data_IF_886604885707
#
_entry.id   IF_886604885707
#
_cell.length_a   1.000
_cell.length_b   1.000
_cell.length_c   1.000
_cell.angle_alpha   90.00
_cell.angle_beta   90.00
_cell.angle_gamma   90.00
#
_symmetry.space_group_name_H-M   'P 1'
#
loop_
_entity.id
_entity.type
_entity.pdbx_description
1 polymer ?
#
# COMPACT_ATOMS: atom_id res chain seq x y z
N UNK A 1 14.14 17.45 -17.54
CA UNK A 1 12.76 17.69 -18.04
C UNK A 1 12.50 16.82 -16.14
N UNK A 2 11.20 17.53 -15.80
CA UNK A 2 10.86 16.33 -14.66
C UNK A 2 10.04 15.50 -15.33
N UNK A 3 9.65 14.19 -13.94
CA UNK A 3 8.61 13.37 -14.08
C UNK A 3 7.34 13.75 -14.35
N UNK A 4 6.65 14.91 -13.90
CA UNK A 4 6.00 15.45 -13.78
C UNK A 4 5.32 15.81 -15.45
N UNK A 5 6.41 16.82 -15.93
CA UNK A 5 6.08 17.33 -17.74
C UNK A 5 5.98 16.31 -18.22
N UNK A 6 6.77 14.44 -18.14
CA UNK A 6 6.64 13.39 -18.72
C UNK A 6 5.26 12.61 -18.56
N UNK A 7 4.62 12.71 -17.54
CA UNK A 7 3.05 12.66 -17.50
C UNK A 7 2.23 13.16 -18.05
N UNK A 8 2.25 14.74 -18.03
CA UNK A 8 1.85 15.50 -18.95
C UNK A 8 1.94 15.50 -20.35
N UNK A 9 2.77 14.94 -21.05
CA UNK A 9 3.05 15.19 -22.07
C UNK A 9 2.30 13.55 -22.95
N UNK A 10 1.62 12.45 -22.42
CA UNK A 10 1.34 11.04 -21.85
C UNK A 10 -0.22 11.71 -22.77
N UNK A 11 -0.92 11.15 -23.92
CA UNK A 11 -1.90 11.12 -24.18
C UNK A 11 -3.41 11.07 -23.37
N UNK A 12 -4.62 11.75 -23.72
CA UNK A 12 -5.60 11.52 -22.44
C UNK A 12 -5.90 10.26 -23.11
N UNK A 13 -6.82 9.30 -22.15
CA UNK A 13 -8.21 8.02 -22.54
C UNK A 13 -7.50 7.50 -23.53
N UNK A 14 -6.33 7.29 -23.35
CA UNK A 14 -5.57 6.26 -24.44
C UNK A 14 -5.95 4.59 -24.19
N UNK A 15 -6.76 4.56 -24.56
CA UNK A 15 -7.59 2.83 -23.90
C UNK A 15 -6.60 1.56 -24.72
N UNK A 16 -6.21 1.95 -25.92
CA UNK A 16 -6.07 0.51 -26.39
C UNK A 16 -4.49 0.37 -26.60
N UNK A 17 -3.70 1.31 -25.95
CA UNK A 17 -1.99 1.23 -26.07
C UNK A 17 -1.57 2.05 -24.63
N UNK A 18 -0.32 1.21 -23.91
CA UNK A 18 0.39 1.40 -23.15
C UNK A 18 1.21 2.71 -23.41
N UNK A 19 1.05 3.42 -22.33
CA UNK A 19 2.53 4.85 -22.71
C UNK A 19 3.14 4.33 -21.29
N UNK A 20 4.42 3.90 -21.77
CA UNK A 20 5.56 3.68 -20.81
C UNK A 20 6.74 5.02 -20.36
N UNK A 21 6.83 5.19 -19.25
CA UNK A 21 7.73 6.60 -19.31
C UNK A 21 9.03 5.75 -18.23
N UNK A 22 10.25 5.92 -19.32
CA UNK A 22 11.32 5.15 -18.51
C UNK A 22 11.83 6.50 -17.85
N UNK A 23 12.31 6.45 -16.21
CA UNK A 23 12.67 7.49 -15.30
C UNK A 23 14.14 6.52 -15.10
N UNK A 24 14.99 7.59 -15.23
CA UNK A 24 16.25 7.99 -15.27
C UNK A 24 16.92 7.73 -13.98
N UNK A 25 17.86 6.97 -13.48
CA UNK A 25 18.50 6.95 -11.90
C UNK A 25 18.47 8.17 -11.19
N UNK A 26 17.97 8.99 -10.43
CA UNK A 26 18.28 10.41 -9.80
C UNK A 26 17.25 10.84 -8.84
N UNK A 27 17.07 11.54 -8.07
CA UNK A 27 16.19 11.86 -6.93
C UNK A 27 15.46 13.05 -7.48
N UNK A 28 14.16 13.26 -7.55
CA UNK A 28 13.10 13.69 -8.04
C UNK A 28 12.32 14.41 -7.36
N UNK A 29 12.55 15.66 -6.49
CA UNK A 29 12.09 16.27 -5.68
C UNK A 29 11.07 17.02 -6.06
N UNK A 30 9.56 16.46 -6.44
CA UNK A 30 8.22 16.95 -6.78
C UNK A 30 7.38 16.60 -6.19
N UNK A 31 6.84 17.04 -6.47
CA UNK A 31 4.36 16.61 -6.18
C UNK A 31 4.51 15.83 -7.43
N UNK A 32 3.88 14.65 -7.90
CA UNK A 32 3.68 14.02 -8.98
C UNK A 32 2.07 13.77 -8.81
N UNK A 33 1.94 13.56 -9.81
CA UNK A 33 0.01 13.86 -9.89
C UNK A 33 0.14 13.19 -11.67
N UNK A 34 -0.38 11.84 -11.57
CA UNK A 34 -1.07 11.27 -12.64
C UNK A 34 -2.25 11.07 -12.55
N UNK A 35 -3.28 12.15 -13.17
CA UNK A 35 -4.57 12.09 -12.87
C UNK A 35 -5.43 10.98 -13.96
N UNK A 36 -6.86 11.10 -13.67
CA UNK A 36 -7.36 9.68 -14.26
C UNK A 36 -7.45 9.66 -15.74
N UNK A 37 -7.36 10.85 -16.54
CA UNK A 37 -7.09 10.57 -18.02
C UNK A 37 -6.06 9.76 -18.31
N UNK A 38 -4.81 9.67 -17.19
CA UNK A 38 -4.08 9.21 -18.16
C UNK A 38 -4.30 7.49 -17.68
N UNK A 39 -4.95 6.84 -18.51
CA UNK A 39 -5.26 5.60 -18.55
C UNK A 39 -4.08 4.91 -19.21
N UNK A 40 -3.98 3.43 -18.85
CA UNK A 40 -2.51 2.26 -19.21
C UNK A 40 -1.02 3.25 -19.25
N UNK A 41 -0.93 4.34 -17.83
CA UNK A 41 0.50 4.62 -17.88
C UNK A 41 1.27 3.50 -17.08
N UNK A 42 2.63 3.48 -17.60
CA UNK A 42 3.42 2.78 -16.75
C UNK A 42 4.77 3.95 -16.48
N UNK A 43 5.37 3.83 -15.51
CA UNK A 43 6.39 4.34 -14.84
C UNK A 43 7.46 3.06 -14.62
N UNK A 44 8.35 3.10 -14.93
CA UNK A 44 9.77 2.36 -14.84
C UNK A 44 10.67 2.95 -14.62
N UNK A 45 11.46 2.69 -13.49
CA UNK A 45 12.62 3.25 -12.89
C UNK A 45 14.46 2.59 -13.24
N UNK A 46 15.15 3.59 -13.41
CA UNK A 46 16.33 2.76 -13.33
C UNK A 46 16.61 2.74 -11.53
N UNK A 47 17.40 1.71 -11.43
CA UNK A 47 18.09 1.25 -10.28
C UNK A 47 18.55 2.69 -9.59
N UNK A 48 18.01 3.09 -8.16
CA UNK A 48 17.94 4.34 -7.55
C UNK A 48 17.05 5.31 -7.95
N UNK A 49 16.06 4.82 -8.58
CA UNK A 49 15.00 5.84 -9.36
C UNK A 49 14.23 6.43 -7.98
N UNK A 50 14.57 7.84 -7.46
CA UNK A 50 13.75 8.11 -6.06
C UNK A 50 12.50 9.27 -6.55
N UNK A 51 11.77 9.08 -6.21
CA UNK A 51 10.06 10.45 -6.38
C UNK A 51 9.78 10.98 -4.73
N UNK A 52 10.44 11.98 -4.81
CA UNK A 52 10.08 12.24 -3.20
C UNK A 52 9.23 13.87 -3.25
N UNK A 53 8.87 14.24 -2.09
CA UNK A 53 8.88 15.62 -1.81
C UNK A 53 8.63 15.45 -0.08
N UNK A 54 8.50 16.07 0.77
CA UNK A 54 8.44 17.02 2.11
C UNK A 54 7.42 17.16 2.76
N UNK A 55 5.83 17.39 2.13
CA UNK A 55 4.45 17.78 2.58
C UNK A 55 4.09 16.76 3.89
N UNK A 56 3.26 17.62 4.87
CA UNK A 56 3.07 16.69 5.77
C UNK A 56 1.43 17.31 6.09
N UNK A 57 1.02 16.56 7.08
CA UNK A 57 -1.04 16.99 7.04
C UNK A 57 -0.40 18.50 8.01
N UNK A 58 -0.26 18.52 8.58
CA UNK A 58 0.29 20.01 9.34
C UNK A 58 0.50 20.91 8.80
N UNK A 59 1.52 20.73 7.57
CA UNK A 59 2.37 21.81 6.68
C UNK A 59 0.91 22.66 6.24
N UNK A 60 1.64 24.47 6.29
CA UNK A 60 0.26 25.04 5.70
C UNK A 60 0.17 25.02 4.31
N UNK A 61 -0.38 24.95 3.62
CA UNK A 61 -1.02 25.89 2.19
C UNK A 61 -0.22 26.76 2.04
N UNK A 62 -0.28 27.39 0.31
CA UNK A 62 -0.50 29.07 0.00
C UNK A 62 -1.42 29.84 0.81
N UNK A 63 -2.24 29.11 0.57
CA UNK A 63 -3.87 29.81 1.89
C UNK A 63 -3.76 29.99 3.21
N UNK A 64 -2.75 29.44 3.55
CA UNK A 64 -2.47 29.32 5.44
C UNK A 64 -3.24 28.29 5.93
N UNK A 65 -3.75 27.33 5.18
CA UNK A 65 -4.53 26.03 5.51
C UNK A 65 -3.70 24.89 5.96
N UNK A 66 -4.07 24.16 6.52
CA UNK A 66 -3.55 22.87 6.80
C UNK A 66 -3.58 21.49 5.83
N UNK A 67 -2.28 21.11 4.86
CA UNK A 67 -2.84 20.33 3.76
C UNK A 67 -3.38 18.63 4.12
N UNK A 68 -3.83 18.74 5.47
CA UNK A 68 -4.21 17.30 5.70
C UNK A 68 -3.93 16.40 5.54
N UNK A 69 -3.73 14.83 6.12
CA UNK A 69 -3.41 13.54 5.10
C UNK A 69 -3.36 13.41 3.34
N UNK A 70 -4.22 13.91 3.48
CA UNK A 70 -4.54 13.39 1.84
C UNK A 70 -3.83 14.49 0.52
N UNK A 71 -3.50 15.56 1.53
CA UNK A 71 -2.79 16.52 0.67
C UNK A 71 -1.17 16.81 0.68
N UNK A 72 -0.96 15.73 1.78
CA UNK A 72 0.47 15.57 2.23
C UNK A 72 1.31 14.33 1.16
N UNK A 73 0.61 14.17 -0.03
CA UNK A 73 1.40 12.44 -0.89
C UNK A 73 2.45 13.55 -1.82
N UNK A 74 3.11 12.75 -1.93
CA UNK A 74 4.59 12.77 -2.99
C UNK A 74 4.04 12.54 -4.23
N UNK A 75 3.09 11.88 -4.09
CA UNK A 75 2.77 10.95 -5.56
C UNK A 75 1.75 10.53 -5.33
N UNK A 76 0.75 11.01 -6.26
CA UNK A 76 -0.75 10.90 -6.41
C UNK A 76 -1.32 9.97 -8.26
N UNK A 77 -1.71 8.83 -7.57
CA UNK A 77 -1.83 7.89 -8.63
C UNK A 77 -3.65 7.91 -9.08
N UNK A 78 -4.01 8.53 -9.64
CA UNK A 78 -5.88 8.35 -9.87
C UNK A 78 -5.88 7.10 -11.38
N UNK A 79 -4.87 7.56 -12.05
CA UNK A 79 -4.75 6.59 -13.58
C UNK A 79 -4.94 4.98 -13.83
N UNK A 80 -5.99 4.49 -13.90
CA UNK A 80 -6.55 3.40 -13.61
C UNK A 80 -5.77 2.40 -14.70
N UNK A 81 -5.56 1.08 -14.59
CA UNK A 81 -4.78 0.49 -15.07
C UNK A 81 -2.99 0.75 -14.95
N UNK A 82 -2.43 1.39 -14.24
CA UNK A 82 -1.43 1.87 -13.54
C UNK A 82 -0.36 0.80 -13.77
N UNK A 83 0.86 1.22 -13.94
CA UNK A 83 2.36 0.04 -13.28
C UNK A 83 3.29 1.01 -13.26
N UNK A 84 3.85 0.64 -11.90
CA UNK A 84 5.10 0.97 -11.77
C UNK A 84 5.86 -0.04 -11.61
N UNK A 85 7.19 0.28 -12.03
CA UNK A 85 8.10 -0.75 -11.65
C UNK A 85 9.46 -0.19 -11.35
N UNK A 86 10.29 -0.37 -10.14
CA UNK A 86 12.11 0.02 -9.62
C UNK A 86 11.61 1.61 -9.49
N UNK A 87 11.19 1.95 -8.33
CA UNK A 87 10.56 3.14 -7.82
C UNK A 87 10.70 3.04 -6.70
N UNK A 88 11.47 4.43 -6.51
CA UNK A 88 11.41 4.69 -4.75
C UNK A 88 10.17 5.62 -4.52
N UNK A 89 8.97 5.51 -4.12
CA UNK A 89 8.14 6.55 -3.52
C UNK A 89 8.41 6.42 -2.20
N UNK A 90 9.07 8.17 -2.01
CA UNK A 90 9.06 8.47 -0.43
C UNK A 90 8.41 9.75 -0.44
N UNK A 91 8.44 9.92 1.17
CA UNK A 91 8.10 11.04 1.85
C UNK A 91 9.01 11.59 2.56
N UNK A 92 10.09 12.95 2.34
CA UNK A 92 11.18 13.09 2.97
C UNK A 92 10.65 13.97 4.24
N UNK A 93 9.45 14.04 4.99
CA UNK A 93 9.20 15.14 5.60
C UNK A 93 9.80 14.54 7.09
N UNK A 94 10.14 13.49 7.07
CA UNK A 94 10.44 13.06 8.49
C UNK A 94 9.01 12.45 9.19
N UNK A 95 9.60 12.03 10.83
CA UNK A 95 8.41 12.06 11.61
C UNK A 95 7.78 13.22 12.32
N UNK A 96 6.90 13.83 11.54
CA UNK A 96 6.29 15.08 11.66
C UNK A 96 4.99 14.65 11.90
N UNK A 97 4.12 13.26 12.18
CA UNK A 97 2.92 13.16 12.01
C UNK A 97 2.33 12.45 10.58
N UNK A 98 1.50 12.61 10.11
CA UNK A 98 0.72 11.91 8.94
C UNK A 98 1.44 12.64 7.45
N UNK A 99 2.16 12.27 6.94
CA UNK A 99 2.83 12.17 5.31
C UNK A 99 3.18 11.51 4.62
N UNK A 100 2.57 11.69 3.68
CA UNK A 100 2.16 10.08 2.48
C UNK A 100 2.62 10.04 1.44
N UNK A 101 3.78 9.19 1.49
CA UNK A 101 4.64 8.43 0.17
C UNK A 101 4.01 8.76 -1.32
N UNK A 102 3.13 7.84 -1.32
CA UNK A 102 2.39 7.52 -2.23
C UNK A 102 0.45 7.35 -1.91
N UNK A 103 -0.28 8.07 -2.26
CA UNK A 103 -1.74 7.72 -3.02
C UNK A 103 -2.51 7.34 -3.83
N UNK A 104 -2.91 6.50 -4.32
CA UNK A 104 -3.13 5.83 -4.73
C UNK A 104 -4.84 4.86 -5.17
N UNK A 105 -5.58 6.03 -6.02
CA UNK A 105 -6.62 5.41 -5.78
C UNK A 105 -6.93 4.95 -7.35
N UNK A 106 -6.21 4.68 -8.34
CA UNK A 106 -6.50 4.10 -9.17
C UNK A 106 -7.09 2.91 -9.03
N UNK A 107 -7.81 1.97 -10.19
CA UNK A 107 -8.44 0.56 -10.05
C UNK A 107 -7.49 -0.24 -11.14
N UNK A 108 -6.97 -0.89 -10.44
CA UNK A 108 -6.18 -2.29 -11.82
C UNK A 108 -4.56 -1.55 -11.54
N UNK A 109 -4.03 -1.13 -10.11
CA UNK A 109 -2.78 -0.43 -10.04
C UNK A 109 -1.77 -1.81 -9.77
N UNK A 110 -0.59 -2.00 -10.27
CA UNK A 110 0.02 -2.66 -10.00
C UNK A 110 1.59 -2.30 -9.93
N UNK A 111 2.12 -2.81 -8.54
CA UNK A 111 3.27 -2.37 -8.28
C UNK A 111 4.37 -3.36 -8.23
N UNK A 112 5.63 -3.31 -8.96
CA UNK A 112 6.59 -4.62 -8.73
C UNK A 112 8.18 -4.29 -8.37
N UNK A 113 8.67 -4.57 -7.55
CA UNK A 113 9.53 -4.43 -7.39
C UNK A 113 10.31 -2.57 -6.82
N UNK A 114 9.27 -2.34 -6.42
CA UNK A 114 9.02 -0.62 -6.14
C UNK A 114 9.03 -0.45 -4.12
N UNK A 115 9.90 0.45 -3.67
CA UNK A 115 10.01 1.33 -2.58
C UNK A 115 8.89 2.14 -2.14
N UNK A 116 8.30 2.04 -0.78
CA UNK A 116 7.34 3.06 -0.49
C UNK A 116 7.86 3.30 1.38
N UNK A 117 8.75 4.53 1.43
CA UNK A 117 9.54 5.37 2.38
C UNK A 117 8.87 6.64 2.83
N UNK A 118 8.62 6.18 4.29
CA UNK A 118 8.06 7.27 4.78
C UNK A 118 8.27 6.99 6.46
N UNK A 119 6.88 7.64 7.06
CA UNK A 119 6.90 7.41 9.02
C UNK A 119 5.72 6.71 8.69
N UNK A 120 4.86 7.65 9.76
CA UNK A 120 2.81 7.69 9.92
C UNK A 120 2.80 8.05 8.42
N UNK A 121 1.49 7.29 8.05
CA UNK A 121 0.54 7.56 7.00
C UNK A 121 1.58 7.09 5.68
N UNK A 122 2.01 6.29 5.57
CA UNK A 122 3.10 6.19 3.82
C UNK A 122 2.52 5.94 2.83
N UNK A 123 1.52 5.09 2.85
CA UNK A 123 1.14 3.93 1.84
C UNK A 123 -0.54 4.68 1.87
N UNK A 124 -1.34 5.27 1.56
CA UNK A 124 -2.94 5.27 1.22
C UNK A 124 -3.19 4.80 0.31
N UNK A 125 -3.86 3.63 0.42
CA UNK A 125 -4.79 2.55 -0.47
C UNK A 125 -6.44 3.45 -0.64
N UNK A 126 -6.25 4.05 -1.26
CA UNK A 126 -7.65 5.13 -1.65
C UNK A 126 -8.58 4.32 -2.46
N UNK A 127 -10.09 4.35 -1.85
CA UNK A 127 -11.21 4.26 -2.91
C UNK A 127 -12.13 2.75 -3.12
N UNK A 128 -13.07 3.31 -3.05
CA UNK A 128 -13.98 1.50 -2.90
C UNK A 128 -14.21 0.30 -3.75
N UNK A 129 -13.76 1.70 -5.23
CA UNK A 129 -13.79 0.20 -6.10
C UNK A 129 -12.12 0.64 -6.68
N UNK A 130 -11.06 0.68 -5.71
CA UNK A 130 -9.52 0.59 -6.36
C UNK A 130 -9.46 -1.11 -5.63
N UNK A 131 -8.56 -1.32 -6.84
CA UNK A 131 -7.97 -2.87 -6.40
C UNK A 131 -6.48 -2.36 -6.69
N UNK A 132 -5.82 -3.21 -5.99
CA UNK A 132 -4.36 -2.71 -6.29
C UNK A 132 -3.20 -4.19 -5.51
N UNK A 133 -2.62 -4.38 -6.59
CA UNK A 133 -1.26 -5.56 -6.29
C UNK A 133 0.44 -4.96 -6.07
N UNK A 134 0.64 -5.37 -5.00
CA UNK A 134 1.56 -4.95 -4.83
C UNK A 134 2.67 -6.17 -4.83
N UNK A 135 3.57 -6.04 -5.55
CA UNK A 135 4.63 -7.78 -5.39
C UNK A 135 5.79 -7.28 -5.63
N UNK A 136 6.78 -7.80 -4.65
CA UNK A 136 8.07 -7.69 -3.94
C UNK A 136 8.75 -6.64 -3.67
N UNK A 137 7.53 -5.51 -3.15
CA UNK A 137 7.85 -4.69 -2.60
C UNK A 137 8.47 -4.27 -1.46
N UNK A 138 8.80 -3.16 -1.27
CA UNK A 138 9.61 -2.59 0.18
C UNK A 138 8.74 -1.34 0.69
N UNK A 139 8.21 -1.84 2.12
CA UNK A 139 7.08 -1.17 2.21
C UNK A 139 7.73 -0.66 4.24
N UNK A 140 7.67 0.97 4.27
CA UNK A 140 8.53 1.10 5.58
C UNK A 140 7.65 2.24 6.21
N UNK A 141 7.64 2.33 7.41
CA UNK A 141 6.81 2.94 8.54
C UNK A 141 6.86 2.76 10.21
N UNK A 142 5.54 3.83 10.96
CA UNK A 142 5.67 3.71 11.95
C UNK A 142 4.42 3.09 12.44
N UNK A 143 3.47 4.76 12.44
CA UNK A 143 2.38 4.42 12.51
C UNK A 143 1.14 3.97 11.19
N UNK A 144 0.43 3.03 11.26
CA UNK A 144 -0.79 3.30 9.77
C UNK A 144 -0.01 3.19 8.57
N UNK A 145 1.24 2.95 8.75
CA UNK A 145 1.86 3.28 7.18
C UNK A 145 1.49 2.43 6.17
N UNK A 146 0.26 1.38 5.99
CA UNK A 146 -0.26 1.30 5.13
C UNK A 146 -1.73 1.34 5.41
N UNK A 147 -2.43 2.23 4.94
CA UNK A 147 -3.82 2.51 5.31
C UNK A 147 -5.02 2.89 4.22
N UNK A 148 -6.24 2.85 4.31
CA UNK A 148 -7.15 3.42 3.49
C UNK A 148 -7.97 1.85 3.16
N UNK A 149 -8.73 1.94 2.25
CA UNK A 149 -10.24 1.22 1.92
C UNK A 149 -10.34 0.44 0.78
N UNK A 150 -9.53 0.36 -0.46
CA UNK A 150 -9.22 -0.16 -1.45
C UNK A 150 -9.47 -1.81 -0.80
N UNK A 151 -9.14 -2.61 -2.16
CA UNK A 151 -9.16 -4.27 -1.89
C UNK A 151 -7.31 -3.90 -2.75
N UNK A 152 -6.33 -4.25 -1.57
CA UNK A 152 -5.01 -4.56 -1.89
C UNK A 152 -4.67 -5.57 -1.84
N UNK A 153 -3.84 -6.14 -2.39
CA UNK A 153 -2.79 -7.53 -2.31
C UNK A 153 -1.62 -7.24 -1.93
N UNK A 154 -0.94 -7.55 -1.22
CA UNK A 154 0.73 -7.56 -1.05
C UNK A 154 1.24 -9.18 -0.80
N UNK A 155 1.80 -9.61 -2.27
CA UNK A 155 2.47 -10.71 -2.39
C UNK A 155 4.17 -10.53 -2.20
N UNK A 156 4.76 -11.44 -1.69
CA UNK A 156 6.16 -11.63 -1.17
C UNK A 156 7.23 -9.90 -1.30
N UNK A 157 5.95 -8.95 -0.38
CA UNK A 157 6.72 -7.91 0.10
C UNK A 157 7.13 -7.74 1.28
N UNK A 158 8.04 -7.09 1.63
CA UNK A 158 9.32 -6.77 3.13
C UNK A 158 8.72 -5.38 3.17
N UNK A 159 7.58 -5.39 4.19
CA UNK A 159 7.26 -4.56 5.81
C UNK A 159 7.96 -4.46 6.94
N UNK A 160 8.06 -3.32 7.15
CA UNK A 160 9.47 -2.72 7.94
C UNK A 160 8.74 -1.65 8.84
N UNK A 161 8.98 -1.90 9.86
CA UNK A 161 7.96 -0.88 10.84
C UNK A 161 9.79 -0.13 11.52
N UNK A 162 9.97 1.09 11.28
CA UNK A 162 10.88 2.02 11.96
C UNK A 162 11.01 2.46 13.18
N UNK A 163 9.76 2.45 14.11
CA UNK A 163 9.16 2.64 15.66
C UNK A 163 8.12 1.93 15.80
N UNK A 164 7.73 1.90 17.15
CA UNK A 164 6.20 1.26 17.84
C UNK A 164 5.53 2.00 17.52
N UNK A 165 4.20 0.86 16.70
CA UNK A 165 2.88 1.19 16.00
C UNK A 165 2.16 0.35 15.66
N UNK A 166 1.46 0.47 14.70
CA UNK A 166 0.79 -0.32 13.56
C UNK A 166 1.13 -0.41 12.34
N UNK A 167 1.31 -1.72 11.57
CA UNK A 167 1.41 -1.76 10.08
C UNK A 167 0.77 -1.23 9.45
N UNK A 168 -0.99 -1.60 10.02
CA UNK A 168 -1.99 -1.39 8.86
C UNK A 168 -2.97 -0.34 9.33
N UNK A 169 -3.81 -0.31 8.67
CA UNK A 169 -5.34 0.76 9.29
C UNK A 169 -6.08 0.70 8.45
N UNK A 170 -6.97 -0.11 8.04
CA UNK A 170 -7.68 -0.27 7.37
C UNK A 170 -8.99 0.29 7.60
N UNK A 171 -9.86 0.82 6.59
CA UNK A 171 -11.03 1.02 6.61
C UNK A 171 -12.05 0.73 5.81
N UNK A 172 -12.06 -0.04 5.47
CA UNK A 172 -13.14 -1.52 4.58
C UNK A 172 -14.20 -0.99 4.40
N UNK A 173 -14.95 -0.94 3.84
CA UNK A 173 -16.38 -0.26 3.66
C UNK A 173 -17.26 -1.53 4.14
N UNK A 174 -18.08 -1.49 4.63
CA UNK A 174 -19.80 -2.32 5.21
C UNK A 174 -19.76 -2.95 3.86
N UNK A 175 -19.86 -4.69 3.84
CA UNK A 175 -20.25 -5.39 2.48
C UNK A 175 -19.21 -5.74 2.01
N UNK A 176 -18.31 -5.17 2.02
CA UNK A 176 -17.34 -5.31 1.08
C UNK A 176 -16.38 -6.70 1.13
N UNK A 177 -16.03 -7.75 -0.09
CA UNK A 177 -15.65 -8.83 0.18
C UNK A 177 -14.21 -9.26 0.59
N UNK A 178 -13.27 -8.32 0.49
CA UNK A 178 -11.85 -8.55 0.69
C UNK A 178 -11.36 -6.50 0.68
N UNK A 179 -10.60 -6.89 1.90
CA UNK A 179 -9.48 -5.76 2.53
C UNK A 179 -8.27 -5.56 2.14
N UNK A 180 -7.50 -5.67 2.77
CA UNK A 180 -5.90 -6.02 2.48
C UNK A 180 -5.66 -7.68 2.92
N UNK A 181 -4.82 -7.54 1.97
CA UNK A 181 -4.58 -9.33 2.06
C UNK A 181 -2.69 -9.39 1.12
N UNK A 182 -2.10 -9.91 2.95
CA UNK A 182 -0.63 -10.21 2.95
C UNK A 182 -0.46 -11.69 2.31
N UNK A 183 0.51 -11.87 1.46
CA UNK A 183 0.92 -12.99 1.17
C UNK A 183 2.24 -13.65 0.85
N UNK A 184 2.97 -14.67 2.16
CA UNK A 184 4.05 -14.55 2.16
C UNK A 184 5.11 -13.47 2.45
N UNK A 185 4.88 -13.00 2.40
CA UNK A 185 5.05 -11.16 3.10
C UNK A 185 6.09 -11.56 4.23
N UNK A 186 7.35 -11.09 4.88
CA UNK A 186 8.18 -10.72 5.67
C UNK A 186 8.06 -9.83 6.22
N UNK A 187 7.85 -9.79 7.90
CA UNK A 187 7.59 -8.24 8.36
C UNK A 187 8.91 -8.43 9.67
N UNK A 188 9.94 -6.82 9.44
CA UNK A 188 11.01 -6.78 9.52
C UNK A 188 11.04 -5.50 10.81
N UNK A 189 11.97 -5.04 11.57
CA UNK A 189 11.59 -4.28 12.20
C UNK A 189 13.69 -3.44 12.77
N UNK A 190 13.50 -2.35 12.92
CA UNK A 190 14.78 -1.73 13.55
C UNK A 190 14.68 -2.07 14.51
N UNK A 191 15.78 -1.95 15.86
CA UNK A 191 15.98 -2.65 16.88
C UNK A 191 14.82 -1.36 18.08
N UNK A 192 14.65 -0.56 17.63
CA UNK A 192 13.73 0.44 17.99
C UNK A 192 12.28 0.48 18.28
N UNK A 193 11.78 -0.86 17.46
CA UNK A 193 10.49 -0.99 17.27
C UNK A 193 10.50 -2.48 17.60
N UNK A 194 9.60 -2.07 19.05
CA UNK A 194 9.51 -3.80 19.76
C UNK A 194 8.12 -4.23 20.44
N UNK A 195 7.02 -2.74 19.94
CA UNK A 195 5.62 -3.00 19.73
C UNK A 195 5.05 -2.65 18.74
N UNK A 196 4.58 -3.27 17.99
CA UNK A 196 4.31 -3.41 16.50
C UNK A 196 3.11 -4.41 16.67
N UNK A 197 1.40 -3.73 16.13
CA UNK A 197 0.35 -4.56 15.84
C UNK A 197 0.21 -4.61 14.11
N UNK A 198 -0.10 -5.74 14.01
CA UNK A 198 -0.07 -6.27 12.53
C UNK A 198 -1.38 -5.18 12.08
N UNK A 199 -2.56 -5.06 12.76
CA UNK A 199 -3.77 -4.07 11.95
C UNK A 199 -4.34 -3.20 13.62
N UNK A 200 -5.01 -1.82 13.16
CA UNK A 200 -5.98 -1.48 13.80
C UNK A 200 -6.91 -1.02 13.12
N UNK A 201 -8.12 -1.11 13.57
CA UNK A 201 -9.29 -0.39 12.17
C UNK A 201 -9.60 0.72 12.71
N UNK A 202 -9.11 1.91 11.27
CA UNK A 202 -9.66 2.99 11.00
C UNK A 202 -10.99 3.17 10.98
N UNK A 203 -12.05 2.46 10.63
CA UNK A 203 -13.30 2.56 10.76
C UNK A 203 -13.86 0.93 10.82
N UNK A 204 -15.17 1.44 11.13
CA UNK A 204 -15.61 -0.52 11.48
C UNK A 204 -15.94 -1.52 10.48
N UNK A 205 -15.65 -2.25 10.20
CA UNK A 205 -15.35 -3.41 9.18
C UNK A 205 -14.39 -3.57 8.67
N UNK A 206 -13.21 -3.42 9.11
CA UNK A 206 -11.70 -2.98 8.63
C UNK A 206 -11.46 -4.52 8.84
N UNK A 207 -10.60 -4.52 7.35
CA UNK A 207 -10.37 -6.17 6.71
C UNK A 207 -8.65 -6.33 6.72
N UNK A 208 -8.05 -7.29 7.58
CA UNK A 208 -6.72 -7.38 6.95
C UNK A 208 -6.32 -8.92 7.35
N UNK A 209 -5.72 -9.58 6.53
CA UNK A 209 -5.60 -11.03 6.25
C UNK A 209 -3.88 -11.28 6.07
N UNK A 210 -3.17 -11.74 7.13
CA UNK A 210 -2.09 -12.43 6.88
C UNK A 210 -1.86 -13.84 6.61
N UNK A 211 -1.01 -14.12 5.13
CA UNK A 211 -1.03 -15.35 4.80
C UNK A 211 -0.14 -15.98 4.86
N UNK A 212 0.53 -16.75 5.40
CA UNK A 212 1.87 -17.53 4.98
C UNK A 212 3.31 -16.46 5.26
N UNK A 213 2.74 -15.41 6.10
CA UNK A 213 3.85 -14.42 6.57
C UNK A 213 4.82 -14.90 7.47
N UNK A 214 6.23 -14.34 7.74
CA UNK A 214 7.37 -14.57 7.81
C UNK A 214 7.34 -13.13 9.48
N UNK A 215 6.79 -13.60 10.52
CA UNK A 215 6.37 -12.32 11.49
C UNK A 215 7.43 -12.12 12.64
N UNK A 216 8.43 -11.07 12.66
CA UNK A 216 9.56 -10.71 13.47
C UNK A 216 9.15 -10.43 14.66
N UNK A 217 9.75 -10.48 16.01
CA UNK A 217 9.84 -10.46 17.06
C UNK A 217 9.16 -9.27 17.52
N UNK A 218 9.40 -8.11 16.84
CA UNK A 218 8.48 -6.89 17.39
C UNK A 218 7.00 -7.07 17.04
N UNK A 219 6.25 -7.81 16.73
CA UNK A 219 4.46 -8.03 16.32
C UNK A 219 4.72 -8.59 17.92
N UNK A 220 3.99 -8.15 18.74
CA UNK A 220 3.05 -8.21 19.88
C UNK A 220 1.63 -9.53 19.95
N UNK A 221 2.45 -10.27 20.58
CA UNK A 221 1.87 -11.60 20.76
C UNK A 221 -0.06 -11.26 20.41
N UNK A 222 -0.63 -10.21 21.02
CA UNK A 222 -1.94 -9.76 21.09
C UNK A 222 -1.96 -9.55 19.38
N UNK A 223 -0.89 -9.25 18.61
CA UNK A 223 -1.19 -8.63 17.19
C UNK A 223 -2.29 -7.90 16.68
N UNK A 224 -3.07 -7.79 17.58
CA UNK A 224 -4.35 -6.63 16.61
C UNK A 224 -4.59 -5.94 17.74
N UNK A 225 -5.14 -4.20 17.38
CA UNK A 225 -5.55 -3.39 18.48
C UNK A 225 -7.30 -3.46 17.92
N UNK A 226 -8.27 -2.80 18.83
CA UNK A 226 -9.48 -2.47 18.37
C UNK A 226 -9.62 -0.86 18.46
N UNK A 227 -8.68 0.12 18.41
CA UNK A 227 -8.49 1.53 18.02
C UNK A 227 -9.14 1.90 19.62
N UNK A 228 -9.29 1.31 20.67
CA UNK A 228 -9.46 1.92 22.03
C UNK A 228 -11.45 1.51 21.59
N UNK A 229 -11.96 1.02 21.14
CA UNK A 229 -13.55 0.65 20.88
C UNK A 229 -13.82 -0.48 20.37
N UNK A 230 -14.37 -1.12 21.33
CA UNK A 230 -14.94 -2.63 21.67
C UNK A 230 -16.01 -2.67 20.89
N UNK A 231 -16.78 -1.81 20.22
CA UNK A 231 -17.92 -2.51 19.28
C UNK A 231 -17.14 -2.64 17.88
N UNK A 232 -15.95 -1.97 17.43
CA UNK A 232 -15.07 -2.28 16.41
C UNK A 232 -14.94 -4.03 16.24
N UNK A 233 -14.36 -4.55 17.62
CA UNK A 233 -14.34 -5.82 17.38
C UNK A 233 -15.42 -7.03 16.69
N UNK A 234 -16.69 -6.53 16.76
CA UNK A 234 -17.66 -7.05 16.73
C UNK A 234 -17.67 -7.40 14.96
N UNK A 235 -17.41 -6.07 14.28
CA UNK A 235 -17.21 -5.99 13.37
C UNK A 235 -16.10 -6.13 12.11
N UNK A 236 -14.79 -5.97 12.55
CA UNK A 236 -13.67 -6.23 11.88
C UNK A 236 -13.60 -7.88 11.31
N UNK A 237 -12.43 -7.87 10.43
CA UNK A 237 -12.04 -8.89 9.79
C UNK A 237 -10.79 -9.31 10.07
N UNK A 238 -10.20 -9.62 11.10
CA UNK A 238 -8.90 -9.77 11.23
C UNK A 238 -8.47 -11.30 11.14
N UNK A 239 -7.51 -11.84 10.38
CA UNK A 239 -7.23 -13.28 10.27
C UNK A 239 -5.82 -13.47 10.13
N UNK A 240 -5.28 -14.37 10.11
CA UNK A 240 -4.05 -14.87 9.70
C UNK A 240 -4.12 -16.53 9.84
N UNK A 241 -3.16 -16.74 8.17
CA UNK A 241 -2.92 -18.58 7.83
C UNK A 241 -1.84 -18.81 7.48
N UNK A 242 -0.78 -19.89 8.40
CA UNK A 242 -0.10 -20.00 8.49
C UNK A 242 1.30 -19.64 8.65
N UNK A 243 1.04 -18.73 9.14
CA UNK A 243 2.41 -17.40 9.41
C UNK A 243 3.48 -17.82 10.77
N UNK A 244 4.34 -17.95 10.84
CA UNK A 244 5.69 -18.21 10.91
C UNK A 244 6.50 -17.34 11.31
N UNK A 245 7.73 -17.75 12.55
CA UNK A 245 8.86 -16.49 13.16
C UNK A 245 8.15 -16.13 14.50
N UNK A 246 9.19 -15.14 15.10
CA UNK A 246 8.86 -14.95 16.31
C UNK A 246 7.65 -14.41 16.82
N UNK A 247 7.55 -13.85 15.72
CA UNK A 247 5.74 -12.88 16.30
C UNK A 247 4.56 -13.61 16.06
N UNK A 248 4.72 -14.74 14.82
CA UNK A 248 3.57 -15.43 15.26
C UNK A 248 3.59 -16.28 16.71
N UNK A 249 2.40 -15.76 16.97
CA UNK A 249 1.60 -16.39 18.03
C UNK A 249 0.04 -16.69 18.20
N UNK A 250 -0.32 -17.80 17.20
CA UNK A 250 -1.91 -17.59 16.70
C UNK A 250 -2.76 -17.87 18.67
N UNK A 251 -1.99 -18.18 19.37
CA UNK A 251 -2.81 -18.63 20.51
C UNK A 251 -2.90 -17.43 21.51
N UNK A 252 -2.09 -16.58 21.07
CA UNK A 252 -2.30 -15.40 22.00
C UNK A 252 -2.82 -14.32 21.73
N UNK A 253 -3.42 -14.53 20.69
CA UNK A 253 -4.02 -13.46 19.74
C UNK A 253 -5.32 -12.77 20.09
N UNK A 254 -5.38 -11.60 19.69
CA UNK A 254 -6.58 -10.96 20.23
C UNK A 254 -8.03 -11.71 20.14
N UNK A 255 -8.92 -12.01 20.54
CA UNK A 255 -10.02 -12.99 20.34
C UNK A 255 -10.86 -12.17 20.02
N UNK A 256 -11.16 -11.50 19.03
CA UNK A 256 -11.98 -11.17 18.06
C UNK A 256 -10.94 -11.00 16.84
N UNK A 257 -9.98 -11.91 16.25
CA UNK A 257 -9.45 -12.12 15.12
C UNK A 257 -9.22 -13.68 15.15
N UNK A 258 -8.76 -14.12 13.75
CA UNK A 258 -8.73 -15.39 13.02
C UNK A 258 -7.98 -16.33 12.90
N UNK A 259 -7.84 -17.26 12.65
CA UNK A 259 -7.05 -18.52 12.34
C UNK A 259 -7.78 -19.23 11.05
N UNK A 260 -7.59 -19.10 10.25
CA UNK A 260 -8.21 -19.20 9.10
C UNK A 260 -7.83 -21.42 8.60
N UNK A 261 -9.12 -21.78 8.41
CA UNK A 261 -9.01 -23.03 8.10
C UNK A 261 -8.44 -23.55 6.79
N UNK A 262 -8.92 -23.14 6.10
CA UNK A 262 -8.11 -23.05 4.75
C UNK A 262 -8.22 -21.78 3.74
N UNK A 263 -7.57 -21.65 2.45
CA UNK A 263 -7.49 -20.40 1.77
C UNK A 263 -8.23 -20.40 0.86
N UNK A 264 -9.05 -21.22 1.13
CA UNK A 264 -10.79 -21.26 -0.43
C UNK A 264 -11.15 -19.59 -0.69
N UNK A 265 -11.10 -19.27 -1.80
CA UNK A 265 -11.53 -18.13 -2.18
C UNK A 265 -10.54 -16.55 -2.31
N UNK A 266 -8.95 -16.93 -1.00
CA UNK A 266 -7.89 -15.96 -1.00
C UNK A 266 -6.97 -16.23 -2.00
N UNK A 267 -7.51 -16.86 -3.06
CA UNK A 267 -6.12 -16.65 -4.01
C UNK A 267 -5.96 -15.33 -4.72
N UNK A 268 -4.84 -14.39 -4.81
CA UNK A 268 -4.42 -13.28 -5.21
C UNK A 268 -5.40 -13.26 -6.63
N UNK A 269 -5.32 -14.20 -7.44
CA UNK A 269 -6.03 -14.15 -8.42
C UNK A 269 -7.50 -13.81 -8.44
N UNK A 270 -8.50 -14.68 -7.74
CA UNK A 270 -9.56 -14.55 -6.88
C UNK A 270 -10.05 -13.55 -6.29
N UNK A 271 -8.79 -12.79 -5.29
CA UNK A 271 -9.22 -11.60 -4.56
C UNK A 271 -9.38 -10.05 -5.55
N UNK A 272 -8.46 -10.20 -6.59
CA UNK A 272 -8.28 -8.66 -7.57
C UNK A 272 -9.23 -9.14 -8.91
N UNK A 273 -9.94 -10.50 -9.03
CA UNK A 273 -10.90 -10.64 -10.19
C UNK A 273 -11.93 -9.25 -10.76
N UNK A 274 -12.49 -8.77 -9.66
CA UNK A 274 -14.11 -8.29 -9.67
C UNK A 274 -14.81 -8.73 -10.39
N UNK A 275 -15.35 -8.31 -11.61
CA UNK A 275 -16.27 -8.77 -12.48
C UNK A 275 -15.64 -8.22 -14.21
N UNK A 276 -14.51 -8.01 -13.97
CA UNK A 276 -13.35 -7.94 -15.36
C UNK A 276 -12.74 -8.67 -15.53
N UNK A 277 -12.45 -9.83 -14.56
CA UNK A 277 -11.53 -11.25 -13.93
C UNK A 277 -10.10 -10.16 -14.07
N UNK A 278 -9.74 -9.30 -13.37
CA UNK A 278 -8.25 -8.59 -13.54
C UNK A 278 -7.37 -9.85 -12.85
N UNK A 279 -6.28 -10.08 -13.76
CA UNK A 279 -5.29 -10.82 -13.42
C UNK A 279 -3.60 -9.94 -13.32
N UNK A 280 -3.13 -9.34 -12.08
CA UNK A 280 -2.14 -8.68 -12.37
C UNK A 280 -0.89 -9.77 -12.95
N UNK A 281 -0.80 -10.33 -12.21
CA UNK A 281 0.02 -11.42 -12.49
C UNK A 281 0.24 -12.04 -13.97
N UNK A 282 -0.67 -12.41 -15.12
CA UNK A 282 -1.00 -12.58 -16.28
C UNK A 282 -0.73 -11.32 -17.07
N UNK A 283 -1.40 -10.34 -16.56
CA UNK A 283 -1.30 -9.13 -17.30
C UNK A 283 -0.18 -8.54 -17.43
N UNK A 284 0.52 -8.52 -16.26
CA UNK A 284 1.73 -7.40 -15.80
C UNK A 284 2.94 -8.08 -17.06
N UNK A 285 3.09 -9.88 -17.31
CA UNK A 285 4.14 -10.00 -18.05
C UNK A 285 3.70 -9.86 -19.40
N UNK A 286 2.48 -9.05 -20.27
CA UNK A 286 1.80 -8.31 -21.07
C UNK A 286 2.62 -7.22 -21.51
N UNK A 287 2.64 -6.48 -20.43
CA UNK A 287 2.98 -5.07 -20.05
C UNK A 287 4.94 -5.16 -20.27
N UNK A 288 5.53 -6.22 -20.05
CA UNK A 288 6.96 -6.31 -20.18
C UNK A 288 6.93 -6.26 -21.99
N UNK A 289 6.46 -7.25 -22.45
CA UNK A 289 6.09 -7.21 -23.89
C UNK A 289 6.75 -5.97 -24.73
N UNK A 290 7.14 -4.96 -24.13
CA UNK A 290 7.14 -3.45 -25.40
C UNK A 290 8.94 -4.18 -26.06
N UNK A 291 8.95 -4.56 -27.21
CA UNK A 291 9.97 -4.73 -27.99
C UNK A 291 10.63 -3.80 -27.73
N UNK A 292 12.17 -3.66 -27.53
CA UNK A 292 13.22 -3.51 -27.43
C UNK A 292 13.85 -2.84 -28.53
#
# INVERSE_FOLDING_TARGET
FTVQEAVNAVPDFRKNVRTTILVRKGTYKEKIIIPESKINISLIGEDGTILTNDDFASKKNVFGENMGTSGSSSCYIYAPDFYAENITFENSAGPVGQAVACFVSADRAYFKNCSFLGFQDTLYTYGKQSRQYYEDCYIEGTVDFIFGWSTAVFNRCRIHSKGDGYVTAPSTDKGKKYGYIFYDCRLTADAEATKVYLSRPWRPYAQAVFIRCELGKHILPVGWNNWGKKENEKTVFYAEYGSKGAGANPQARAAFSRQLKNLKGYEPVTVLAGDDGWNPVRDGNRLLDVKR
#
